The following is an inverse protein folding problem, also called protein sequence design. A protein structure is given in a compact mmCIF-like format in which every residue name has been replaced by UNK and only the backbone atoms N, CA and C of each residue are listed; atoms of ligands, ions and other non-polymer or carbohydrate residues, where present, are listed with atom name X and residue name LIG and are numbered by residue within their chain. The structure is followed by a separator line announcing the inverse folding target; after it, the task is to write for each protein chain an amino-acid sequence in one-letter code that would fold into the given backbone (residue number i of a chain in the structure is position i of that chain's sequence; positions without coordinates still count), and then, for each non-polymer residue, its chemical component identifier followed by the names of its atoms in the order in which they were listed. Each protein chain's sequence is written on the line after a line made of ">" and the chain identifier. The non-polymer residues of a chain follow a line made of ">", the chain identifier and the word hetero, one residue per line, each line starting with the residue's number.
data_IF_363445092611
#
_entry.id   IF_363445092611
#
_cell.length_a   1.000
_cell.length_b   1.000
_cell.length_c   1.000
_cell.angle_alpha   90.00
_cell.angle_beta   90.00
_cell.angle_gamma   90.00
#
_symmetry.space_group_name_H-M   'P 1'
#
loop_
_entity.id
_entity.type
_entity.pdbx_description
1 polymer ?
#
# COMPACT_ATOMS: atom_id res chain seq x y z
N UNK A 1 -12.80 -3.61 15.44
CA UNK A 1 -11.73 -3.95 15.88
C UNK A 1 -10.69 -2.62 16.59
N UNK A 2 -10.15 -2.72 17.38
CA UNK A 2 -9.12 -1.80 17.88
C UNK A 2 -8.43 -1.64 17.13
N UNK A 3 -7.70 -0.20 16.79
CA UNK A 3 -6.15 -0.01 15.63
C UNK A 3 -5.25 -0.43 16.01
N UNK A 4 -4.96 -0.89 17.51
CA UNK A 4 -3.79 -1.38 17.63
C UNK A 4 -3.43 -2.74 16.80
N UNK A 5 -5.14 -3.15 16.93
CA UNK A 5 -4.98 -4.97 16.65
C UNK A 5 -4.14 -5.21 15.34
N UNK A 6 -4.91 -3.93 14.50
CA UNK A 6 -4.70 -4.23 13.10
C UNK A 6 -3.69 -3.61 12.64
N UNK A 7 -2.82 -2.44 13.18
CA UNK A 7 -1.39 -2.07 12.96
C UNK A 7 -0.49 -3.38 13.39
N UNK A 8 -0.61 -4.02 14.38
CA UNK A 8 0.00 -5.15 14.58
C UNK A 8 -0.01 -6.03 14.05
N UNK A 9 -1.13 -6.86 13.35
CA UNK A 9 -1.28 -7.45 12.24
C UNK A 9 -0.63 -7.09 10.88
N UNK A 10 -1.04 -5.42 10.53
CA UNK A 10 -0.16 -4.94 8.85
C UNK A 10 1.41 -5.15 9.13
N UNK A 11 2.15 -5.24 10.44
CA UNK A 11 3.71 -5.41 11.16
C UNK A 11 3.96 -6.93 10.98
N UNK A 12 3.44 -7.77 11.57
CA UNK A 12 3.40 -9.15 11.49
C UNK A 12 3.76 -9.28 9.70
N UNK A 13 2.34 -9.03 9.10
CA UNK A 13 2.37 -9.24 7.60
C UNK A 13 3.83 -8.58 7.03
N UNK A 14 4.01 -7.65 7.02
CA UNK A 14 5.55 -6.89 6.22
C UNK A 14 6.45 -8.09 7.16
N UNK A 15 6.63 -8.22 8.61
CA UNK A 15 7.68 -9.00 9.27
C UNK A 15 8.06 -10.73 8.21
N UNK A 16 6.53 -11.17 7.69
CA UNK A 16 6.64 -12.49 6.88
C UNK A 16 7.27 -11.91 5.31
N UNK A 17 8.09 -11.20 5.14
CA UNK A 17 7.67 -11.08 3.87
C UNK A 17 6.56 -10.18 2.35
N UNK A 18 5.62 -10.12 3.07
CA UNK A 18 4.32 -9.76 2.53
C UNK A 18 4.89 -8.48 2.04
N UNK A 19 4.61 -7.58 0.85
CA UNK A 19 5.15 -6.64 -0.13
C UNK A 19 4.16 -5.36 0.24
N UNK A 20 2.87 -5.65 0.31
CA UNK A 20 2.23 -4.90 -0.07
C UNK A 20 0.61 -5.29 0.95
N UNK A 21 0.48 -4.43 2.48
CA UNK A 21 -0.12 -4.93 3.63
C UNK A 21 -1.08 -4.00 4.16
N UNK A 22 -2.12 -3.87 3.82
CA UNK A 22 -3.29 -2.68 3.72
C UNK A 22 -4.46 -3.21 5.35
N UNK A 23 -4.37 -2.05 5.73
CA UNK A 23 -5.35 -1.38 6.94
C UNK A 23 -6.62 -1.10 6.17
N UNK A 24 -7.73 -1.92 5.65
CA UNK A 24 -8.85 -0.98 4.93
C UNK A 24 -10.29 -0.72 5.97
N UNK A 25 -9.46 -1.33 7.09
CA UNK A 25 -10.75 -0.44 8.36
C UNK A 25 -10.77 0.69 8.83
N UNK A 26 -9.30 1.30 8.52
CA UNK A 26 -9.06 2.60 9.03
C UNK A 26 -8.64 3.54 8.33
N UNK A 27 -9.71 4.00 7.81
CA UNK A 27 -9.90 5.13 6.53
C UNK A 27 -9.30 6.25 6.82
N UNK A 28 -8.02 7.16 6.35
CA UNK A 28 -7.80 8.66 6.30
C UNK A 28 -6.38 8.29 7.08
N UNK A 29 -6.06 7.43 7.42
CA UNK A 29 -4.33 7.36 8.51
C UNK A 29 -3.24 6.87 7.45
N UNK A 30 -4.09 6.28 6.12
CA UNK A 30 -2.57 5.93 5.46
C UNK A 30 -2.36 4.23 5.42
N UNK A 31 -2.70 3.89 5.78
CA UNK A 31 -2.26 2.95 6.51
C UNK A 31 -3.18 1.54 4.98
N UNK A 32 -4.50 2.30 4.32
CA UNK A 32 -4.59 1.51 3.43
C UNK A 32 -4.43 2.04 2.12
N UNK A 33 -3.40 3.06 2.20
CA UNK A 33 -2.40 2.90 0.85
C UNK A 33 -1.59 2.39 0.25
N UNK A 34 -1.13 1.76 -0.92
CA UNK A 34 0.20 1.28 -1.23
C UNK A 34 1.37 1.88 -1.49
N UNK A 35 1.78 1.31 -1.27
CA UNK A 35 3.72 1.63 -0.94
C UNK A 35 4.28 0.88 -1.91
N UNK A 36 5.55 1.67 -2.38
CA UNK A 36 6.77 0.67 -3.29
C UNK A 36 7.18 0.10 -2.22
N UNK A 37 7.21 -1.00 -2.86
CA UNK A 37 8.08 -2.05 -1.67
C UNK A 37 9.43 -1.67 -1.56
N UNK A 38 10.30 -1.43 -2.53
CA UNK A 38 11.38 -0.61 -2.97
C UNK A 38 11.69 0.71 -2.13
N UNK A 39 11.24 1.58 -2.24
CA UNK A 39 11.55 2.90 -1.68
C UNK A 39 10.45 3.76 -0.87
N UNK A 40 9.14 2.69 -0.35
CA UNK A 40 8.58 3.31 0.20
C UNK A 40 7.56 4.91 -0.41
N UNK A 41 7.56 5.12 -1.48
CA UNK A 41 7.13 6.11 -2.22
C UNK A 41 5.53 5.85 -2.60
N UNK A 42 4.62 6.62 -1.88
CA UNK A 42 2.81 6.05 -2.14
C UNK A 42 2.69 5.85 -3.90
N UNK A 43 2.14 4.75 -4.07
CA UNK A 43 1.53 4.27 -5.46
C UNK A 43 0.31 4.40 -5.59
N UNK A 44 -0.81 3.99 -5.05
CA UNK A 44 -2.23 4.08 -4.88
C UNK A 44 -2.54 4.72 -3.32
N UNK A 45 -3.07 6.09 -3.44
CA UNK A 45 -3.87 6.55 -2.77
C UNK A 45 -5.05 6.27 -2.59
N UNK A 46 -5.73 5.75 -1.11
CA UNK A 46 -7.11 5.49 -0.92
C UNK A 46 -7.40 5.89 0.41
N UNK A 47 -8.85 5.89 -0.03
CA UNK A 47 -10.14 6.45 1.25
C UNK A 47 -10.75 5.42 1.13
N UNK A 48 -11.00 4.36 2.02
CA UNK A 48 -11.87 3.70 2.51
C UNK A 48 -12.03 2.78 1.06
N UNK A 49 -12.95 2.31 0.63
CA UNK A 49 -13.51 1.18 -0.96
C UNK A 49 -12.48 2.44 -2.09
N UNK A 50 -12.07 3.64 -1.77
CA UNK A 50 -12.55 4.52 -3.41
C UNK A 50 -10.50 4.64 -3.37
N UNK A 51 -10.49 4.73 -4.81
CA UNK A 51 -8.81 5.10 -4.88
C UNK A 51 -8.83 6.36 -5.49
N UNK A 52 -8.11 7.32 -4.64
CA UNK A 52 -7.80 8.40 -5.28
C UNK A 52 -6.84 8.80 -6.08
N UNK A 53 -5.52 8.68 -5.86
CA UNK A 53 -4.84 8.18 -6.89
C UNK A 53 -4.12 7.12 -7.12
N UNK A 54 -3.46 6.91 -8.60
CA UNK A 54 -3.06 6.09 -8.98
C UNK A 54 -1.89 6.57 -9.67
N UNK A 55 -0.38 6.67 -9.10
CA UNK A 55 0.54 6.76 -9.62
C UNK A 55 1.67 5.96 -10.28
N UNK A 56 1.14 4.53 -10.64
CA UNK A 56 1.97 3.53 -10.73
C UNK A 56 1.74 4.22 -12.57
N UNK A 57 2.85 3.60 -13.51
CA UNK A 57 2.90 3.93 -14.72
C UNK A 57 4.37 3.08 -15.44
N UNK A 58 3.35 2.20 -16.62
CA UNK A 58 4.14 0.91 -16.58
C UNK A 58 4.55 -0.06 -16.35
N UNK A 59 3.70 -0.53 -15.08
CA UNK A 59 3.67 -1.38 -13.81
C UNK A 59 5.03 -0.92 -13.13
N UNK A 60 5.25 0.42 -13.24
CA UNK A 60 6.91 0.79 -12.45
C UNK A 60 6.37 2.15 -11.51
N UNK A 61 7.29 1.63 -10.50
CA UNK A 61 7.33 3.27 -9.35
C UNK A 61 7.79 4.47 -10.21
N UNK A 62 7.00 5.56 -10.28
CA UNK A 62 7.82 6.78 -10.55
C UNK A 62 8.85 7.81 -10.09
N UNK A 63 9.22 6.93 -9.16
CA UNK A 63 10.20 7.50 -8.23
C UNK A 63 11.95 6.58 -8.73
N UNK A 64 11.95 5.14 -8.20
CA UNK A 64 12.38 4.21 -8.03
C UNK A 64 12.56 3.61 -8.98
N UNK A 65 11.80 3.61 -10.09
CA UNK A 65 11.87 2.41 -11.40
C UNK A 65 11.29 1.11 -11.42
N UNK A 66 11.37 0.81 -9.85
CA UNK A 66 11.03 -0.54 -9.66
C UNK A 66 9.87 -1.53 -10.20
N UNK A 67 9.65 -2.72 -10.56
CA UNK A 67 8.68 -3.07 -10.80
C UNK A 67 7.78 -3.23 -10.19
N UNK A 68 6.09 -2.87 -10.38
CA UNK A 68 5.53 -3.14 -9.44
C UNK A 68 4.48 -4.32 -9.47
N UNK A 69 4.19 -5.65 -8.92
CA UNK A 69 3.74 -6.52 -8.75
C UNK A 69 2.04 -5.92 -9.12
N UNK A 70 1.16 -6.61 -10.23
CA UNK A 70 -0.35 -6.84 -10.61
C UNK A 70 -0.36 -6.25 -11.75
N UNK A 71 -1.91 -6.10 -12.28
CA UNK A 71 -2.32 -6.00 -13.54
C UNK A 71 -3.03 -4.54 -13.03
N UNK A 72 -2.29 -3.20 -14.27
CA UNK A 72 -2.60 -1.82 -14.12
C UNK A 72 -3.01 -1.52 -15.75
N UNK A 73 -3.84 -2.02 -16.20
CA UNK A 73 -4.05 -1.98 -17.54
C UNK A 73 -5.95 -1.63 -17.78
#
# INVERSE_FOLDING_TARGET
>A
TPISTLRKAREIGFKAGLKYVYEGNVPGEGGENSYCPSCKEILIERFGYSISANLIKDSRCPKCNALIEGVWS
#
